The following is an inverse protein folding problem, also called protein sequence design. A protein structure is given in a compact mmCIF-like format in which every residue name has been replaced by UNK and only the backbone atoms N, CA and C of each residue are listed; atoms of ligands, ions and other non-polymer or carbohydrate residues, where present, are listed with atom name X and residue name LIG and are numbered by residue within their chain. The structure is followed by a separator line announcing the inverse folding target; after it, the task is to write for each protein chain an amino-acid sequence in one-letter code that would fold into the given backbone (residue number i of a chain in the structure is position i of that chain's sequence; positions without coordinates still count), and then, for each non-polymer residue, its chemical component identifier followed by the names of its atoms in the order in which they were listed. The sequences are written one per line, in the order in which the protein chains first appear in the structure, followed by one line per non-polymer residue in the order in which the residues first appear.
data_IF_732709835234
#
_entry.id   IF_732709835234
#
_cell.length_a   1.000
_cell.length_b   1.000
_cell.length_c   1.000
_cell.angle_alpha   90.00
_cell.angle_beta   90.00
_cell.angle_gamma   90.00
#
_symmetry.space_group_name_H-M   'P 1'
#
loop_
_entity.id
_entity.type
_entity.pdbx_description
1 polymer ?
#
# COMPACT_ATOMS: atom_id res chain seq x y z
N UNK A 1 -10.87 -30.42 -41.74
CA UNK A 1 -9.43 -30.61 -40.66
C UNK A 1 -9.78 -29.53 -39.64
N UNK A 2 -10.28 -29.36 -38.59
CA UNK A 2 -10.44 -27.81 -37.76
C UNK A 2 -9.57 -28.01 -36.94
N UNK A 3 -8.83 -26.23 -37.18
CA UNK A 3 -7.31 -26.08 -36.24
C UNK A 3 -8.29 -25.63 -34.77
N UNK A 4 -8.25 -26.36 -33.53
CA UNK A 4 -8.33 -25.97 -32.49
C UNK A 4 -7.25 -25.33 -32.40
N UNK A 5 -7.10 -23.70 -32.02
CA UNK A 5 -6.08 -22.89 -31.67
C UNK A 5 -5.95 -22.89 -30.31
N UNK A 6 -4.96 -23.45 -29.43
CA UNK A 6 -4.66 -23.97 -28.15
C UNK A 6 -3.53 -22.47 -28.00
N UNK A 7 -4.50 -21.65 -27.51
CA UNK A 7 -4.24 -20.22 -26.64
C UNK A 7 -3.02 -20.68 -25.67
N UNK A 8 -1.91 -20.76 -25.46
CA UNK A 8 -1.40 -21.51 -24.52
C UNK A 8 -0.76 -19.90 -23.95
N UNK A 9 -1.37 -19.76 -22.67
CA UNK A 9 -1.31 -18.21 -22.00
C UNK A 9 -0.11 -18.92 -21.26
N UNK A 10 0.93 -18.32 -21.63
CA UNK A 10 2.56 -18.47 -20.65
C UNK A 10 2.10 -17.52 -19.37
N UNK A 11 2.27 -18.50 -18.22
CA UNK A 11 2.46 -17.87 -16.74
C UNK A 11 3.60 -16.85 -17.06
N UNK A 12 4.03 -16.08 -16.88
CA UNK A 12 4.82 -15.41 -16.67
C UNK A 12 5.28 -15.16 -14.81
N UNK A 13 5.96 -16.20 -14.87
CA UNK A 13 6.20 -16.04 -13.39
C UNK A 13 7.62 -15.34 -13.30
N UNK A 14 7.42 -14.36 -13.48
CA UNK A 14 8.95 -13.07 -12.89
C UNK A 14 8.93 -13.28 -11.50
N UNK A 15 9.17 -14.00 -10.96
CA UNK A 15 10.07 -14.35 -9.20
C UNK A 15 11.67 -13.39 -9.74
N UNK A 16 11.26 -12.76 -8.73
CA UNK A 16 12.43 -11.55 -8.29
C UNK A 16 12.10 -11.44 -6.82
N UNK A 17 13.11 -12.06 -6.33
CA UNK A 17 13.27 -11.77 -4.73
C UNK A 17 12.25 -11.48 -3.33
N UNK A 18 12.33 -12.73 -2.68
CA UNK A 18 12.36 -12.32 -0.99
C UNK A 18 11.65 -12.50 -0.42
N UNK A 19 10.52 -13.50 -0.41
CA UNK A 19 9.61 -13.67 0.98
C UNK A 19 8.32 -14.32 -0.02
N UNK A 20 7.74 -15.59 -0.24
CA UNK A 20 7.14 -16.26 0.40
C UNK A 20 5.50 -16.42 -0.36
N UNK A 21 5.28 -17.20 -1.48
CA UNK A 21 4.06 -17.51 -1.61
C UNK A 21 2.89 -16.67 -1.63
N UNK A 22 2.76 -17.53 -3.53
CA UNK A 22 1.23 -17.56 -3.94
C UNK A 22 0.10 -16.26 -3.87
N UNK A 23 0.19 -15.81 -5.09
CA UNK A 23 -1.01 -14.56 -5.49
C UNK A 23 -2.41 -15.79 -5.52
N UNK A 24 -2.85 -15.49 -4.31
CA UNK A 24 -3.84 -15.89 -3.85
C UNK A 24 -5.12 -15.29 -4.78
N UNK A 25 -5.79 -15.91 -5.72
CA UNK A 25 -6.67 -15.55 -6.64
C UNK A 25 -7.60 -15.44 -5.67
N UNK A 26 -8.29 -14.52 -5.25
CA UNK A 26 -9.23 -14.57 -4.01
C UNK A 26 -10.72 -14.33 -5.12
N UNK A 27 -11.70 -14.89 -4.99
CA UNK A 27 -13.00 -15.43 -5.90
C UNK A 27 -13.55 -14.13 -5.21
N UNK A 28 -12.52 -12.91 -6.76
CA UNK A 28 -13.68 -11.85 -6.76
C UNK A 28 -13.32 -11.21 -7.95
N UNK A 29 -13.04 -12.08 -9.24
CA UNK A 29 -12.23 -11.27 -10.19
C UNK A 29 -12.88 -10.58 -10.96
N UNK A 30 -14.48 -11.00 -10.99
CA UNK A 30 -15.28 -11.17 -11.98
C UNK A 30 -16.27 -9.91 -11.76
N UNK A 31 -16.64 -9.62 -11.09
CA UNK A 31 -17.67 -8.44 -10.66
C UNK A 31 -16.64 -7.44 -9.47
N UNK A 32 -17.47 -6.09 -10.65
CA UNK A 32 -16.85 -4.99 -10.34
C UNK A 32 -17.97 -4.15 -8.62
N UNK A 33 -16.58 -4.27 -7.60
CA UNK A 33 -17.71 -4.28 -6.55
C UNK A 33 -17.15 -3.12 -5.90
N UNK A 34 -15.70 -2.73 -6.17
CA UNK A 34 -15.04 -1.25 -5.33
C UNK A 34 -15.16 -0.10 -5.59
N UNK A 35 -15.42 0.95 -4.71
CA UNK A 35 -15.27 2.47 -5.54
C UNK A 35 -14.35 2.91 -6.00
N UNK A 36 -13.22 2.38 -4.63
CA UNK A 36 -11.73 2.56 -4.63
C UNK A 36 -10.55 2.05 -3.66
N UNK A 37 -9.32 2.56 -3.65
CA UNK A 37 -8.63 1.90 -2.85
C UNK A 37 -9.22 1.78 -1.34
N UNK A 38 -9.98 2.46 -0.57
CA UNK A 38 -10.19 2.33 1.13
C UNK A 38 -11.34 1.61 1.23
N UNK A 39 -12.52 1.70 0.13
CA UNK A 39 -13.12 0.38 -0.21
C UNK A 39 -12.98 -0.87 -0.56
N UNK A 40 -11.95 -1.26 -0.93
CA UNK A 40 -11.34 -2.65 -1.21
C UNK A 40 -10.37 -2.89 0.30
N UNK A 41 -9.90 -1.72 0.64
CA UNK A 41 -9.56 -2.32 1.87
C UNK A 41 -10.08 -2.38 3.31
N UNK A 42 -11.58 -2.37 3.01
CA UNK A 42 -12.64 -2.30 4.10
C UNK A 42 -13.60 -3.35 3.99
N UNK A 43 -13.55 -3.86 2.66
CA UNK A 43 -14.76 -4.76 1.98
C UNK A 43 -13.85 -6.11 1.24
N UNK A 44 -12.89 -6.11 0.89
CA UNK A 44 -11.91 -7.04 0.12
C UNK A 44 -11.54 -8.29 1.09
N UNK A 45 -10.88 -7.90 2.24
CA UNK A 45 -10.92 -8.81 3.66
C UNK A 45 -9.35 -9.73 3.13
N UNK A 46 -8.74 -9.12 2.03
CA UNK A 46 -7.26 -9.16 1.79
C UNK A 46 -6.29 -8.57 2.95
N UNK A 47 -6.61 -7.30 2.74
CA UNK A 47 -5.77 -6.05 3.55
C UNK A 47 -6.43 -5.73 4.70
N UNK A 48 -5.84 -4.86 5.58
CA UNK A 48 -5.70 -3.74 6.70
C UNK A 48 -4.86 -2.66 6.74
N UNK A 49 -5.38 -1.95 7.30
CA UNK A 49 -4.39 -0.53 7.23
C UNK A 49 -3.34 -0.65 8.57
N UNK A 50 -2.11 -0.43 8.06
CA UNK A 50 -1.25 -1.19 9.29
C UNK A 50 -1.50 -0.22 10.50
N UNK A 51 -1.46 -1.26 11.88
CA UNK A 51 -1.62 -1.02 13.00
C UNK A 51 -2.99 -1.14 13.55
N UNK A 52 -4.06 -1.59 12.73
CA UNK A 52 -5.44 -1.40 12.91
C UNK A 52 -5.37 -2.69 13.28
N UNK A 53 -6.31 -2.91 14.55
CA UNK A 53 -6.48 -3.85 15.32
C UNK A 53 -8.37 -3.87 15.44
N UNK A 54 -8.56 -5.31 15.05
CA UNK A 54 -10.40 -5.53 15.12
C UNK A 54 -10.98 -4.52 14.11
N UNK A 55 -12.39 -3.95 14.66
CA UNK A 55 -12.87 -3.33 13.87
C UNK A 55 -12.40 -1.53 13.55
N UNK A 56 -11.30 -1.29 14.31
CA UNK A 56 -10.70 0.23 13.43
C UNK A 56 -10.13 -0.15 12.18
N UNK A 57 -10.33 0.32 11.11
CA UNK A 57 -9.95 0.60 10.13
C UNK A 57 -9.75 1.84 9.09
N UNK A 58 -8.92 2.50 10.31
CA UNK A 58 -8.46 3.74 10.11
C UNK A 58 -6.46 4.05 10.04
N UNK A 59 -6.07 4.76 9.41
CA UNK A 59 -4.90 4.39 9.45
C UNK A 59 -4.46 5.92 10.21
N UNK A 60 -3.59 5.98 11.39
CA UNK A 60 -2.88 7.42 11.77
C UNK A 60 -1.45 7.86 11.97
N UNK A 61 -1.14 8.74 12.38
CA UNK A 61 0.16 8.94 12.07
C UNK A 61 1.07 8.13 13.57
N UNK A 62 0.71 7.67 14.98
CA UNK A 62 0.71 7.25 15.67
C UNK A 62 0.67 5.59 15.15
N UNK A 63 -0.01 5.05 14.53
CA UNK A 63 -0.08 3.88 13.76
C UNK A 63 1.36 3.37 13.42
N UNK A 64 1.83 4.35 12.30
CA UNK A 64 2.64 4.48 11.43
C UNK A 64 4.52 4.72 12.31
N UNK A 65 3.98 5.10 13.12
CA UNK A 65 4.91 5.43 14.45
C UNK A 65 5.58 4.29 15.37
N UNK A 66 4.45 3.83 15.80
CA UNK A 66 4.06 2.06 16.09
C UNK A 66 5.10 1.00 15.30
N UNK A 67 4.70 0.97 13.86
CA UNK A 67 5.27 0.21 13.08
C UNK A 67 6.48 0.64 12.98
N UNK A 68 6.93 1.62 12.42
CA UNK A 68 8.38 2.20 12.38
C UNK A 68 9.16 1.62 13.58
N UNK A 69 8.68 1.66 14.77
CA UNK A 69 9.05 1.54 16.34
C UNK A 69 9.41 -0.22 16.49
N UNK A 70 8.28 -0.72 15.82
CA UNK A 70 8.48 -2.71 16.23
C UNK A 70 9.62 -3.22 15.45
N UNK A 71 10.39 -3.80 16.73
CA UNK A 71 11.86 -4.31 16.53
C UNK A 71 11.48 -5.53 15.63
N UNK A 72 9.93 -6.43 14.92
CA UNK A 72 9.85 -7.49 14.04
C UNK A 72 9.87 -7.20 12.64
N UNK A 73 8.63 -5.61 12.56
CA UNK A 73 8.94 -5.64 11.34
C UNK A 73 8.88 -3.86 11.25
N UNK A 74 9.64 -3.15 12.01
CA UNK A 74 9.90 -1.84 11.49
C UNK A 74 10.97 -1.58 10.58
N UNK A 75 11.80 -2.74 10.56
CA UNK A 75 13.27 -2.88 9.63
C UNK A 75 12.64 -2.84 8.06
N UNK A 76 11.90 -4.20 7.80
CA UNK A 76 10.85 -4.30 6.49
C UNK A 76 10.12 -3.16 6.18
N UNK A 77 9.50 -3.05 7.02
CA UNK A 77 8.94 -1.33 6.44
C UNK A 77 9.48 -0.50 6.25
N UNK A 78 10.80 0.02 6.91
CA UNK A 78 11.56 1.21 6.44
C UNK A 78 12.17 0.49 4.87
N UNK A 79 12.57 -0.46 4.33
CA UNK A 79 13.10 -1.14 3.63
C UNK A 79 11.98 -0.63 2.75
N UNK A 80 10.60 -1.29 3.24
CA UNK A 80 9.57 -0.88 2.08
C UNK A 80 9.17 0.38 1.16
N UNK A 81 9.27 0.98 2.35
CA UNK A 81 9.16 2.64 2.45
C UNK A 81 10.26 3.25 1.64
N UNK A 82 11.52 2.94 1.60
CA UNK A 82 12.60 3.39 1.01
C UNK A 82 12.55 3.06 -0.40
N UNK A 83 12.20 1.53 -0.80
CA UNK A 83 12.07 1.22 -2.37
C UNK A 83 10.45 2.15 -3.07
N UNK A 84 9.53 2.82 -2.11
CA UNK A 84 8.37 3.55 -2.77
C UNK A 84 8.74 5.00 -2.98
N UNK A 85 9.41 5.46 -1.82
CA UNK A 85 9.17 7.13 -1.28
C UNK A 85 9.59 7.76 -2.86
N UNK A 86 10.07 7.42 -3.47
CA UNK A 86 10.29 8.37 -4.94
C UNK A 86 8.58 8.16 -5.79
N UNK A 87 8.27 7.55 -5.94
CA UNK A 87 6.57 7.14 -6.24
C UNK A 87 5.19 8.03 -5.67
N UNK A 88 5.58 7.80 -4.08
CA UNK A 88 5.08 9.17 -2.96
C UNK A 88 4.96 10.24 -3.41
N UNK A 89 4.29 10.89 -4.20
CA UNK A 89 3.62 12.67 -4.35
C UNK A 89 2.98 13.42 -3.45
N UNK A 90 2.75 14.20 -3.03
CA UNK A 90 2.15 14.82 -2.31
C UNK A 90 1.49 16.38 -3.33
N UNK A 91 0.91 16.20 -3.78
CA UNK A 91 0.77 17.85 -5.00
C UNK A 91 -0.35 18.81 -3.54
N UNK A 92 0.18 20.59 -3.59
CA UNK A 92 -0.39 21.12 -2.54
C UNK A 92 1.02 21.93 -1.53
N UNK A 93 0.57 23.17 -1.38
CA UNK A 93 1.53 24.01 -0.48
C UNK A 93 1.61 23.84 1.09
N UNK A 94 0.80 23.08 1.75
CA UNK A 94 0.93 22.61 2.90
C UNK A 94 0.79 20.91 3.28
N UNK A 95 1.61 20.62 2.21
CA UNK A 95 2.31 18.96 2.95
C UNK A 95 3.18 18.73 3.73
N UNK A 96 3.25 18.05 3.94
CA UNK A 96 4.69 17.49 5.07
C UNK A 96 5.74 17.05 4.20
N UNK A 97 7.14 17.79 4.48
CA UNK A 97 8.14 17.86 3.69
C UNK A 97 8.82 15.78 3.22
N UNK A 98 8.93 15.90 1.67
CA UNK A 98 8.99 14.32 1.44
C UNK A 98 10.48 14.04 2.25
N UNK A 99 10.20 12.88 3.24
CA UNK A 99 11.16 12.29 3.91
C UNK A 99 12.89 11.61 2.94
N UNK A 100 13.52 11.46 3.09
CA UNK A 100 14.78 10.89 2.04
C UNK A 100 14.72 9.85 2.53
N UNK A 101 16.17 8.79 2.07
CA UNK A 101 16.01 7.44 2.23
C UNK A 101 16.72 7.39 3.62
N UNK A 102 17.64 8.40 3.89
CA UNK A 102 18.10 8.11 5.15
C UNK A 102 17.39 8.51 6.19
N UNK A 103 16.62 9.52 6.35
CA UNK A 103 15.57 10.10 7.04
C UNK A 103 14.88 8.84 7.57
N UNK A 104 14.34 8.19 6.42
CA UNK A 104 13.12 6.52 6.69
C UNK A 104 14.13 5.38 7.39
N UNK A 105 15.46 5.50 6.93
CA UNK A 105 16.42 4.48 7.70
C UNK A 105 16.67 4.69 9.39
N UNK A 106 16.65 5.61 9.46
CA UNK A 106 16.51 6.55 11.00
C UNK A 106 15.64 6.74 11.72
N UNK A 107 14.13 6.52 10.95
CA UNK A 107 12.77 6.46 11.35
C UNK A 107 12.81 5.42 12.73
N UNK A 108 12.35 5.78 13.71
CA UNK A 108 11.93 4.74 15.13
C UNK A 108 13.45 3.96 15.94
N UNK A 109 14.49 4.64 15.03
CA UNK A 109 15.89 4.02 15.66
C UNK A 109 16.97 5.01 16.31
N UNK A 110 16.15 6.28 16.60
CA UNK A 110 17.04 7.47 16.97
C UNK A 110 16.89 7.05 18.75
N UNK A 111 17.57 7.69 19.39
CA UNK A 111 17.81 7.70 20.92
C UNK A 111 16.59 8.42 21.09
N UNK A 112 15.92 8.88 22.56
CA UNK A 112 15.06 9.08 23.03
C UNK A 112 15.54 10.75 23.05
N UNK A 113 14.74 11.83 22.34
CA UNK A 113 14.81 12.89 22.25
C UNK A 113 15.27 13.38 20.95
N UNK A 114 15.56 12.79 19.76
CA UNK A 114 15.25 13.30 18.58
C UNK A 114 14.30 12.89 18.10
N UNK A 115 12.79 13.13 18.10
CA UNK A 115 11.94 12.27 17.32
C UNK A 115 11.61 12.92 15.73
N UNK A 116 12.87 13.83 15.44
CA UNK A 116 11.87 14.51 14.27
C UNK A 116 11.83 13.83 12.58
N UNK A 117 12.78 12.71 12.91
CA UNK A 117 12.78 11.75 11.44
C UNK A 117 11.42 10.83 11.70
N UNK A 118 11.54 10.03 12.82
CA UNK A 118 10.08 9.70 13.05
C UNK A 118 8.59 10.16 12.63
N UNK A 119 8.58 11.03 13.37
CA UNK A 119 7.45 12.32 13.34
C UNK A 119 7.38 12.77 11.54
N UNK A 120 8.63 12.85 10.97
CA UNK A 120 8.70 13.21 9.63
C UNK A 120 8.03 12.30 8.70
N UNK A 121 8.70 11.36 9.00
CA UNK A 121 8.18 10.00 8.23
C UNK A 121 6.49 9.61 8.42
N UNK A 122 6.62 9.75 9.44
CA UNK A 122 5.05 8.97 10.20
C UNK A 122 4.29 10.15 9.56
N UNK A 123 4.38 11.24 9.69
CA UNK A 123 3.41 12.43 9.31
C UNK A 123 3.08 12.59 7.00
N UNK A 124 4.33 12.41 6.86
CA UNK A 124 4.24 12.46 4.98
C UNK A 124 3.69 10.71 4.93
N UNK A 125 3.90 9.92 5.84
CA UNK A 125 2.97 8.47 4.99
C UNK A 125 1.22 8.44 5.28
N UNK A 126 1.23 8.88 6.21
CA UNK A 126 -0.22 9.58 7.12
C UNK A 126 -0.94 9.75 6.00
N UNK A 127 -0.14 11.26 5.35
CA UNK A 127 -0.65 12.21 4.53
C UNK A 127 -1.24 11.53 3.07
N UNK A 128 0.37 10.74 2.67
CA UNK A 128 0.25 9.98 1.67
C UNK A 128 -0.79 9.36 1.51
N UNK A 129 -1.23 8.15 2.33
CA UNK A 129 -2.13 7.22 2.60
C UNK A 129 -3.66 7.72 2.52
N UNK A 130 -3.53 8.90 3.45
CA UNK A 130 -5.01 9.62 3.10
C UNK A 130 -5.29 10.25 2.24
N UNK A 131 -4.39 10.70 1.24
CA UNK A 131 -4.95 11.13 -0.10
C UNK A 131 -4.73 9.95 -1.14
N UNK A 132 -4.24 8.83 -1.02
CA UNK A 132 -4.50 7.82 -2.06
C UNK A 132 -5.60 6.91 -1.81
N UNK A 133 -5.66 7.26 -0.84
CA UNK A 133 -6.85 5.36 -0.70
C UNK A 133 -7.93 5.90 -1.08
N UNK A 134 -8.43 7.33 -1.65
CA UNK A 134 -9.35 7.59 -2.53
C UNK A 134 -9.34 7.59 -4.25
N UNK A 135 -7.77 7.08 -4.39
CA UNK A 135 -7.40 7.02 -6.14
C UNK A 135 -8.49 5.77 -6.66
N UNK A 136 -8.61 5.87 -7.87
CA UNK A 136 -9.51 4.87 -8.39
C UNK A 136 -8.76 5.50 -9.98
N UNK A 137 -9.26 4.24 -11.02
CA UNK A 137 -8.95 4.01 -12.04
C UNK A 137 -9.13 5.63 -13.01
N UNK A 138 -7.82 5.78 -14.12
CA UNK A 138 -8.15 6.91 -14.76
C UNK A 138 -9.47 6.73 -15.65
N UNK A 139 -10.04 7.74 -15.66
CA UNK A 139 -11.55 8.03 -16.27
C UNK A 139 -13.03 7.51 -15.35
N UNK A 140 -12.99 6.93 -14.39
CA UNK A 140 -13.92 6.71 -13.47
C UNK A 140 -14.69 7.65 -13.45
N UNK A 141 -16.07 7.47 -13.16
CA UNK A 141 -17.00 8.42 -13.06
C UNK A 141 -17.55 8.31 -11.72
N UNK A 142 -18.57 9.07 -10.94
CA UNK A 142 -18.91 8.78 -9.69
C UNK A 142 -19.76 8.04 -9.80
N UNK A 143 -19.83 6.97 -8.53
CA UNK A 143 -20.56 5.41 -9.07
C UNK A 143 -20.01 4.46 -9.39
N UNK A 144 -18.98 4.78 -10.17
CA UNK A 144 -18.32 3.57 -10.64
C UNK A 144 -17.63 2.59 -9.98
N UNK A 145 -17.97 1.31 -9.91
CA UNK A 145 -17.32 -0.06 -9.17
C UNK A 145 -16.19 -0.22 -9.97
N UNK A 146 -15.21 -0.93 -9.31
CA UNK A 146 -14.11 -1.35 -10.11
C UNK A 146 -13.50 -2.86 -9.30
N UNK A 147 -13.48 -3.80 -10.28
CA UNK A 147 -12.57 -5.19 -9.57
C UNK A 147 -11.18 -4.46 -9.65
N UNK A 148 -10.73 -5.58 -8.43
CA UNK A 148 -9.23 -5.48 -8.03
C UNK A 148 -7.82 -5.06 -8.93
N UNK A 149 -8.53 -5.80 -10.29
CA UNK A 149 -7.14 -5.67 -11.09
C UNK A 149 -7.60 -4.27 -12.00
N UNK A 150 -8.87 -3.50 -11.79
CA UNK A 150 -8.57 -2.39 -11.80
C UNK A 150 -7.80 -1.58 -11.47
N UNK A 151 -8.26 -1.71 -9.83
CA UNK A 151 -7.12 -0.91 -8.89
C UNK A 151 -5.96 -1.15 -9.14
N UNK A 152 -5.63 -2.31 -9.06
CA UNK A 152 -3.63 -2.79 -9.43
C UNK A 152 -3.37 -2.34 -10.45
N UNK A 153 -4.32 -1.95 -11.23
CA UNK A 153 -3.67 -0.87 -12.64
C UNK A 153 -3.42 0.38 -12.26
N UNK A 154 -4.03 0.65 -11.56
CA UNK A 154 -3.38 2.14 -10.62
C UNK A 154 -2.08 2.59 -10.51
N UNK A 155 -1.24 3.50 -10.81
CA UNK A 155 -0.01 3.22 -10.16
C UNK A 155 0.44 3.47 -9.04
N UNK A 156 -0.69 4.28 -8.17
CA UNK A 156 -0.10 4.37 -6.55
C UNK A 156 -0.62 2.78 -6.16
N UNK A 157 -0.96 2.27 -6.68
CA UNK A 157 -1.58 1.12 -5.97
C UNK A 157 -0.29 0.31 -5.64
N UNK A 158 0.49 -0.22 -6.07
CA UNK A 158 1.80 -1.02 -5.85
C UNK A 158 2.63 -0.60 -4.64
N UNK A 159 2.62 0.96 -4.55
CA UNK A 159 2.99 1.99 -2.65
C UNK A 159 2.02 1.54 -2.27
N UNK A 160 0.78 1.63 -2.67
CA UNK A 160 -0.31 2.01 -0.86
C UNK A 160 -0.41 0.60 -0.43
N UNK A 161 -0.49 -0.22 -0.95
CA UNK A 161 -0.35 -1.83 -0.35
C UNK A 161 1.11 -1.87 0.47
N UNK A 162 1.92 -1.51 -0.08
CA UNK A 162 3.16 -1.72 0.59
C UNK A 162 3.57 -0.72 1.83
N UNK A 163 2.65 0.58 1.71
CA UNK A 163 3.19 1.10 2.96
C UNK A 163 2.15 1.58 3.40
N UNK A 164 0.54 1.49 3.10
CA UNK A 164 -0.31 1.87 4.03
C UNK A 164 -1.38 0.99 4.71
N UNK A 165 -0.95 -0.39 4.17
CA UNK A 165 -1.72 -1.69 4.69
C UNK A 165 -0.70 -3.02 4.88
N UNK A 166 -1.53 -3.71 5.73
CA UNK A 166 -0.67 -5.06 5.80
C UNK A 166 -1.95 -6.22 5.53
N UNK A 167 -1.47 -7.57 5.47
CA UNK A 167 -1.95 -8.49 5.00
C UNK A 167 -2.82 -9.20 5.70
N UNK A 168 -3.56 -9.71 5.93
CA UNK A 168 -5.02 -10.15 6.61
C UNK A 168 -4.09 -11.71 7.09
N UNK A 169 -3.34 -12.04 7.99
CA UNK A 169 -3.19 -13.98 7.95
C UNK A 169 -4.08 -14.17 8.57
#
# INVERSE_FOLDING_TARGET
MSTQTIAAAVAGTAVIGGGGATIAYAAGAFDAKYSDFDDYVKNGGKYRYIGSSGTDRSLTEDKIKAHLKDTNKGDSYRTALTGKIDNMNLTGTSNPSKPNASEIGQAGKEASGTTTNLDKVAKFVNQWCEVTKVKKPANAQAGDKFRVSDLEAVSEWNAFVSVCVEEIN
#
